data_IF_767062779643
#
_entry.id   IF_767062779643
#
_cell.length_a   1.000
_cell.length_b   1.000
_cell.length_c   1.000
_cell.angle_alpha   90.00
_cell.angle_beta   90.00
_cell.angle_gamma   90.00
#
_symmetry.space_group_name_H-M   'P 1'
#
loop_
_entity.id
_entity.type
_entity.pdbx_description
1 polymer ?
#
# COMPACT_ATOMS: atom_id res chain seq x y z
N UNK A 1 -11.46 9.20 -4.93
CA UNK A 1 -10.73 7.97 -5.26
C UNK A 1 -10.14 8.35 -4.03
N UNK A 2 -9.05 8.75 -3.38
CA UNK A 2 -8.45 8.67 -2.14
C UNK A 2 -9.33 8.42 -0.50
N UNK A 3 -10.61 8.74 -1.04
CA UNK A 3 -11.79 7.96 0.30
C UNK A 3 -11.93 6.78 0.37
N UNK A 4 -11.32 5.80 -0.40
CA UNK A 4 -11.83 4.33 0.00
C UNK A 4 -10.02 3.84 0.57
N UNK A 5 -8.86 4.01 -0.13
CA UNK A 5 -7.49 3.65 0.25
C UNK A 5 -7.49 4.48 1.97
N UNK A 6 -7.62 5.65 2.15
CA UNK A 6 -7.64 6.45 3.05
C UNK A 6 -8.15 5.38 4.55
N UNK A 7 -8.89 4.75 4.05
CA UNK A 7 -10.11 3.82 5.44
C UNK A 7 -9.18 2.53 5.51
N UNK A 8 -8.73 1.88 4.37
CA UNK A 8 -8.18 0.58 4.31
C UNK A 8 -7.22 0.44 5.32
N UNK A 9 -7.46 0.23 6.50
CA UNK A 9 -6.28 -0.68 7.37
C UNK A 9 -5.66 -1.80 6.82
N UNK A 10 -6.28 -2.21 6.34
CA UNK A 10 -6.25 -3.50 5.14
C UNK A 10 -6.03 -3.70 3.95
N UNK A 11 -4.93 -4.11 3.26
CA UNK A 11 -4.75 -3.89 1.96
C UNK A 11 -4.47 -4.78 1.00
N UNK A 12 -5.19 -5.61 0.37
CA UNK A 12 -4.26 -6.53 -0.51
C UNK A 12 -3.75 -6.70 -1.71
N UNK A 13 -2.74 -6.51 -2.03
CA UNK A 13 -1.88 -6.30 -3.07
C UNK A 13 -2.12 -7.49 -4.49
N UNK A 14 -2.79 -7.79 -5.40
CA UNK A 14 -2.89 -8.55 -6.29
C UNK A 14 -1.60 -8.60 -7.40
N UNK A 15 -0.76 -9.01 -7.67
CA UNK A 15 0.11 -9.25 -8.76
C UNK A 15 -0.94 -9.65 -10.11
N UNK A 16 -1.86 -10.51 -9.63
CA UNK A 16 -2.76 -11.36 -11.28
C UNK A 16 -2.11 -12.54 -11.10
N UNK A 17 -2.63 -13.45 -11.90
CA UNK A 17 -2.78 -14.62 -11.68
C UNK A 17 -1.48 -15.54 -11.69
N UNK A 18 -1.18 -16.80 -11.23
CA UNK A 18 0.14 -17.59 -11.65
C UNK A 18 0.50 -17.42 -13.58
N UNK A 19 1.69 -16.89 -13.58
CA UNK A 19 2.00 -17.15 -14.99
C UNK A 19 3.53 -16.65 -14.97
N UNK A 20 4.55 -17.81 -15.54
CA UNK A 20 6.30 -17.99 -15.73
C UNK A 20 6.36 -18.29 -14.55
N UNK A 21 5.82 -18.83 -13.14
CA UNK A 21 6.63 -19.45 -12.42
C UNK A 21 6.03 -17.99 -11.09
N UNK A 22 5.34 -16.87 -11.17
CA UNK A 22 5.64 -15.73 -10.68
C UNK A 22 5.06 -16.16 -9.22
N UNK A 23 4.14 -17.42 -8.88
CA UNK A 23 3.79 -17.56 -7.50
C UNK A 23 4.76 -18.34 -6.56
N UNK A 24 5.97 -19.11 -7.27
CA UNK A 24 7.07 -19.62 -6.83
C UNK A 24 8.21 -18.72 -6.82
N UNK A 25 8.49 -17.72 -7.43
CA UNK A 25 9.11 -16.48 -7.22
C UNK A 25 8.79 -15.57 -5.67
N UNK A 26 7.12 -15.56 -5.42
CA UNK A 26 6.58 -14.93 -4.40
C UNK A 26 7.17 -16.38 -3.13
N UNK A 27 6.88 -17.38 -3.45
CA UNK A 27 7.23 -17.98 -1.85
C UNK A 27 8.93 -18.39 -1.58
N UNK A 28 9.68 -18.13 -2.65
CA UNK A 28 11.20 -17.98 -2.59
C UNK A 28 11.33 -16.61 -1.71
N UNK A 29 10.65 -15.44 -2.20
CA UNK A 29 11.05 -14.28 -1.51
C UNK A 29 10.65 -14.46 0.22
N UNK A 30 9.29 -15.28 0.23
CA UNK A 30 8.99 -15.70 1.53
C UNK A 30 10.10 -16.67 2.61
N UNK A 31 10.66 -17.37 1.44
CA UNK A 31 11.55 -18.25 2.29
C UNK A 31 12.73 -17.53 2.87
N UNK A 32 13.14 -16.57 1.80
CA UNK A 32 14.48 -15.84 1.77
C UNK A 32 14.11 -15.27 3.05
N UNK A 33 12.67 -14.46 3.52
CA UNK A 33 12.60 -13.65 4.81
C UNK A 33 12.70 -14.27 5.91
N UNK A 34 11.99 -15.59 5.98
CA UNK A 34 12.14 -16.11 7.13
C UNK A 34 13.45 -17.42 7.51
N UNK A 35 14.12 -17.19 6.21
CA UNK A 35 14.99 -18.48 6.67
C UNK A 35 16.69 -17.06 6.72
N UNK A 36 16.69 -15.61 6.10
CA UNK A 36 17.66 -15.26 5.80
C UNK A 36 18.29 -15.44 4.55
N UNK A 37 18.00 -16.17 4.29
CA UNK A 37 19.43 -16.80 2.84
C UNK A 37 18.91 -16.18 2.02
N UNK A 38 20.60 -16.09 1.28
CA UNK A 38 20.74 -15.37 0.01
C UNK A 38 20.74 -16.24 -1.07
N UNK A 39 20.00 -17.96 -1.07
CA UNK A 39 19.50 -18.19 -2.27
C UNK A 39 18.97 -18.01 -3.07
N UNK A 40 19.12 -17.79 -4.54
CA UNK A 40 18.34 -17.35 -5.54
C UNK A 40 18.09 -18.52 -6.30
N UNK A 41 17.17 -18.97 -6.15
CA UNK A 41 17.09 -19.91 -6.89
C UNK A 41 16.31 -19.80 -8.73
N UNK A 42 15.29 -19.11 -8.53
CA UNK A 42 14.33 -18.58 -9.53
C UNK A 42 14.83 -16.60 -9.59
N UNK A 43 16.09 -16.82 -9.75
CA UNK A 43 16.49 -14.74 -10.30
C UNK A 43 15.21 -14.31 -11.23
N UNK A 44 15.24 -15.23 -12.37
CA UNK A 44 14.78 -14.58 -13.66
C UNK A 44 12.93 -14.49 -13.16
N UNK A 45 12.41 -15.37 -12.51
CA UNK A 45 10.80 -15.17 -11.96
C UNK A 45 10.93 -14.25 -11.16
N UNK A 46 11.58 -14.13 -9.92
CA UNK A 46 11.29 -12.66 -9.27
C UNK A 46 11.67 -11.54 -9.55
N UNK A 47 12.51 -11.27 -11.31
CA UNK A 47 12.78 -10.04 -11.66
C UNK A 47 11.29 -9.87 -12.61
N UNK A 48 10.70 -10.80 -13.16
CA UNK A 48 9.42 -10.99 -13.77
C UNK A 48 8.16 -10.52 -12.83
N UNK A 49 8.37 -10.94 -11.73
CA UNK A 49 7.29 -10.31 -10.94
C UNK A 49 7.17 -9.24 -10.23
N UNK A 50 8.25 -8.57 -10.40
CA UNK A 50 8.74 -6.80 -9.92
C UNK A 50 8.32 -6.29 -10.70
N UNK A 51 8.57 -6.56 -12.32
CA UNK A 51 8.22 -5.77 -13.68
C UNK A 51 7.12 -5.99 -13.72
N UNK A 52 5.96 -6.49 -13.08
CA UNK A 52 4.59 -6.10 -13.60
C UNK A 52 4.04 -5.22 -13.30
N UNK A 53 2.68 -4.97 -14.05
CA UNK A 53 2.01 -3.77 -13.81
C UNK A 53 1.78 -2.80 -12.60
N UNK A 54 1.68 -3.78 -11.49
CA UNK A 54 1.02 -2.97 -10.33
C UNK A 54 2.78 -2.17 -10.02
N UNK A 55 3.82 -2.58 -9.91
CA UNK A 55 5.06 -1.62 -9.75
C UNK A 55 5.01 -0.90 -10.31
N UNK A 56 4.57 -0.51 -11.76
CA UNK A 56 4.59 0.54 -12.42
C UNK A 56 3.67 1.93 -12.31
N UNK A 57 2.61 1.46 -12.10
CA UNK A 57 1.39 2.06 -11.46
C UNK A 57 1.59 3.20 -10.49
N UNK A 58 1.40 4.63 -10.86
CA UNK A 58 1.82 5.72 -10.10
C UNK A 58 0.48 5.58 -8.70
N UNK A 59 -0.67 5.19 -9.01
CA UNK A 59 -1.12 5.42 -7.94
C UNK A 59 -0.92 4.12 -6.90
N UNK A 60 -0.39 3.09 -6.89
CA UNK A 60 0.16 1.94 -6.02
C UNK A 60 0.62 2.86 -4.72
N UNK A 61 1.52 4.09 -4.71
CA UNK A 61 2.30 4.94 -3.25
C UNK A 61 0.47 5.58 -2.99
N UNK A 62 -0.31 5.66 -3.50
CA UNK A 62 -2.09 5.56 -2.69
C UNK A 62 -2.48 4.73 -1.62
N UNK A 63 -1.95 3.19 -2.97
CA UNK A 63 -2.82 1.95 -2.40
C UNK A 63 -2.49 1.54 -1.18
N UNK A 64 -0.56 1.76 -0.83
CA UNK A 64 0.15 1.10 0.56
C UNK A 64 0.06 2.27 1.39
N UNK A 65 0.05 3.51 1.36
CA UNK A 65 0.69 4.57 1.73
C UNK A 65 -0.51 4.53 3.32
N UNK A 66 -1.94 4.34 3.34
CA UNK A 66 -2.50 4.38 3.80
C UNK A 66 -3.21 3.10 4.92
N UNK A 67 -2.61 1.66 4.11
CA UNK A 67 -2.75 0.86 4.62
C UNK A 67 -1.52 0.13 5.92
N UNK A 68 -2.59 -0.34 7.14
CA UNK A 68 -1.48 -0.91 8.07
C UNK A 68 -0.94 -2.25 8.28
N UNK A 69 -1.70 -3.13 7.24
CA UNK A 69 -1.51 -4.82 7.22
C UNK A 69 -1.42 -4.04 5.20
N UNK A 70 -0.52 -4.84 5.25
CA UNK A 70 -0.55 -5.47 3.40
C UNK A 70 -0.27 -6.88 3.18
N UNK A 71 -1.07 -7.75 2.50
CA UNK A 71 -0.73 -8.97 1.71
C UNK A 71 -0.29 -8.46 0.82
N UNK A 72 0.37 -9.57 0.23
CA UNK A 72 0.86 -9.52 -1.57
C UNK A 72 0.67 -10.71 -1.80
N UNK A 73 -0.56 -10.95 -2.86
CA UNK A 73 -0.72 -12.20 -3.67
C UNK A 73 0.06 -12.42 -5.05
N UNK A 74 -0.05 -13.32 -5.01
CA UNK A 74 0.35 -13.86 -6.87
C UNK A 74 -0.13 -15.03 -7.06
N UNK A 75 -1.40 -15.41 -7.47
CA UNK A 75 -2.13 -16.65 -7.76
C UNK A 75 -2.29 -17.10 -6.41
N UNK A 76 -1.94 -18.53 -6.13
CA UNK A 76 -2.04 -19.22 -4.74
C UNK A 76 -1.30 -18.63 -3.76
N UNK A 77 -0.31 -18.39 -4.18
CA UNK A 77 1.03 -17.45 -3.29
C UNK A 77 0.72 -16.52 -2.32
N UNK A 78 1.08 -16.35 -1.26
CA UNK A 78 1.02 -15.42 -0.62
C UNK A 78 1.92 -14.79 0.35
N UNK A 79 2.37 -13.76 0.74
CA UNK A 79 3.42 -13.19 1.49
C UNK A 79 3.09 -11.68 2.37
N UNK A 80 2.89 -11.68 3.78
CA UNK A 80 2.94 -10.42 4.53
C UNK A 80 4.14 -9.61 3.82
N UNK A 81 3.39 -8.52 3.62
CA UNK A 81 4.04 -7.11 2.89
C UNK A 81 5.80 -7.15 3.84
N UNK A 82 5.81 -6.98 5.24
CA UNK A 82 7.03 -6.68 5.50
C UNK A 82 7.79 -8.15 5.56
N UNK A 83 7.23 -9.36 5.37
CA UNK A 83 7.98 -10.39 4.73
C UNK A 83 8.40 -10.02 3.39
N UNK A 84 7.69 -9.77 2.74
CA UNK A 84 8.15 -9.66 1.20
C UNK A 84 9.81 -8.78 1.08
N UNK A 85 9.45 -7.22 2.21
CA UNK A 85 10.06 -6.33 2.18
C UNK A 85 11.99 -6.89 2.96
N UNK A 86 11.75 -7.81 3.86
CA UNK A 86 12.89 -8.76 4.38
C UNK A 86 13.52 -9.57 2.94
N UNK A 87 12.70 -10.38 2.68
CA UNK A 87 12.87 -10.95 1.36
C UNK A 87 13.95 -10.51 0.12
N UNK A 88 13.41 -9.31 0.01
CA UNK A 88 13.85 -8.24 -1.10
C UNK A 88 15.07 -7.75 -0.70
N UNK A 89 15.30 -7.92 0.38
CA UNK A 89 16.60 -7.18 1.21
C UNK A 89 17.82 -8.45 1.36
N UNK A 90 17.24 -9.76 1.59
CA UNK A 90 17.97 -10.46 1.92
C UNK A 90 18.51 -11.62 0.25
N UNK A 91 17.78 -10.98 -0.71
CA UNK A 91 17.79 -11.38 -1.86
C UNK A 91 19.18 -11.13 -2.30
N UNK A 92 18.66 -9.25 -1.61
CA UNK A 92 19.97 -7.82 -2.49
C UNK A 92 19.68 -7.81 -3.66
N UNK A 93 18.57 -8.14 -3.91
CA UNK A 93 17.81 -7.86 -5.23
C UNK A 93 17.75 -6.28 -5.39
N UNK A 94 17.25 -5.26 -4.76
CA UNK A 94 17.34 -3.79 -5.27
C UNK A 94 19.40 -3.59 -5.33
N UNK A 95 19.94 -4.30 -5.41
CA UNK A 95 21.29 -3.59 -5.65
C UNK A 95 21.76 -3.81 -7.32
N UNK A 96 20.91 -5.14 -7.68
CA UNK A 96 21.16 -5.68 -8.67
C UNK A 96 20.05 -5.29 -10.11
N UNK A 97 18.92 -4.57 -9.74
CA UNK A 97 17.67 -3.80 -10.69
C UNK A 97 18.21 -2.95 -11.58
N UNK A 98 17.93 -2.32 -12.48
CA UNK A 98 17.80 -1.12 -13.09
C UNK A 98 17.90 -0.19 -12.64
N UNK A 99 18.21 0.60 -12.49
CA UNK A 99 17.82 1.92 -12.18
C UNK A 99 16.60 2.58 -11.89
N UNK A 100 16.01 2.35 -12.86
CA UNK A 100 14.57 2.72 -13.10
C UNK A 100 13.60 1.94 -12.01
N UNK A 101 13.38 0.62 -12.12
CA UNK A 101 13.32 -0.29 -11.45
C UNK A 101 13.13 -0.29 -10.07
N UNK A 102 14.70 -0.01 -9.36
CA UNK A 102 15.16 0.10 -8.66
C UNK A 102 14.29 1.05 -7.52
N UNK A 103 14.46 2.44 -8.03
CA UNK A 103 13.70 3.55 -7.41
C UNK A 103 12.52 3.27 -7.41
N UNK A 104 11.37 2.64 -8.28
CA UNK A 104 10.39 1.97 -7.99
C UNK A 104 9.93 0.98 -7.08
N UNK A 105 10.77 -0.06 -7.03
CA UNK A 105 11.01 -0.94 -5.80
C UNK A 105 11.09 -0.19 -4.21
N UNK A 106 12.17 0.32 -4.41
CA UNK A 106 12.66 1.28 -3.20
C UNK A 106 12.05 2.04 -2.47
N UNK A 107 10.69 2.59 -3.27
CA UNK A 107 9.88 3.75 -2.77
C UNK A 107 8.54 2.46 -2.54
N UNK A 108 8.34 1.75 -2.83
CA UNK A 108 6.83 0.80 -2.54
C UNK A 108 7.42 -0.18 -1.34
N UNK A 109 8.82 -0.52 -1.28
CA UNK A 109 9.45 -1.19 0.02
C UNK A 109 9.22 -0.31 1.35
N UNK A 110 9.40 1.07 0.94
CA UNK A 110 9.59 2.32 1.96
C UNK A 110 8.53 2.59 2.72
N UNK A 111 7.35 2.81 1.75
CA UNK A 111 6.07 2.96 2.05
C UNK A 111 5.43 1.42 3.10
N UNK A 112 5.57 0.33 2.70
CA UNK A 112 5.20 -1.18 2.59
C UNK A 112 5.69 -1.18 4.56
N UNK A 113 7.01 -0.98 4.78
CA UNK A 113 7.98 -0.94 6.11
C UNK A 113 7.10 0.39 7.01
N UNK A 114 6.86 1.50 6.31
CA UNK A 114 6.52 2.73 7.31
C UNK A 114 4.75 1.89 7.96
N UNK A 115 4.30 1.29 7.02
CA UNK A 115 2.54 0.96 7.52
C UNK A 115 2.36 0.39 9.17
N UNK A 116 3.82 -0.28 9.82
CA UNK A 116 3.44 -0.92 11.04
C UNK A 116 3.37 0.40 12.14
N UNK A 117 4.16 1.65 11.44
CA UNK A 117 4.13 2.54 12.28
C UNK A 117 3.28 3.73 12.60
N UNK A 118 2.24 3.56 11.53
CA UNK A 118 0.88 3.85 11.16
C UNK A 118 -0.30 4.00 12.50
N UNK A 119 -0.52 5.09 13.26
CA UNK A 119 -1.17 5.17 14.26
C UNK A 119 -2.58 4.43 14.04
N UNK A 120 -3.04 3.57 14.85
CA UNK A 120 -4.61 3.13 15.07
C UNK A 120 -5.57 4.40 14.61
N UNK A 121 -5.17 5.53 15.31
CA UNK A 121 -6.01 6.86 15.69
C UNK A 121 -6.04 7.62 14.39
N UNK A 122 -5.10 7.55 13.36
CA UNK A 122 -5.06 8.67 12.41
C UNK A 122 -6.36 9.45 11.95
N UNK A 123 -7.57 8.79 12.09
CA UNK A 123 -8.61 9.40 12.09
C UNK A 123 -9.26 10.14 13.25
N UNK A 124 -7.94 10.62 14.19
CA UNK A 124 -8.44 11.90 15.49
C UNK A 124 -7.62 12.54 15.86
N UNK A 125 -6.40 12.74 14.53
CA UNK A 125 -5.47 13.67 14.30
C UNK A 125 -6.52 14.88 13.82
N UNK A 126 -7.52 14.70 13.07
CA UNK A 126 -8.58 16.19 13.57
C UNK A 126 -9.36 16.73 14.24
N UNK A 127 -9.46 15.91 14.99
CA UNK A 127 -10.49 16.19 16.04
C UNK A 127 -9.57 17.46 17.08
N UNK A 128 -8.34 17.30 17.10
CA UNK A 128 -7.22 18.16 17.81
C UNK A 128 -6.55 19.33 17.35
N UNK A 129 -7.14 19.27 15.96
CA UNK A 129 -6.89 20.64 15.13
C UNK A 129 -7.31 21.86 15.76
N UNK A 130 -7.09 23.27 16.03
CA UNK A 130 -7.74 23.95 15.75
C UNK A 130 -8.25 24.69 14.26
N UNK A 131 -9.31 24.79 13.96
CA UNK A 131 -10.06 25.17 12.54
C UNK A 131 -9.92 26.43 13.00
N UNK A 132 -9.67 27.52 11.79
CA UNK A 132 -10.04 29.36 11.99
C UNK A 132 -11.64 29.48 11.92
N UNK A 133 -12.24 28.65 11.01
CA UNK A 133 -13.52 28.61 11.42
C UNK A 133 -13.97 27.31 12.23
N UNK A 134 -14.91 27.72 12.90
CA UNK A 134 -15.71 26.38 13.70
C UNK A 134 -16.83 25.62 12.25
N UNK A 135 -16.76 26.27 11.51
CA UNK A 135 -18.12 25.56 10.36
C UNK A 135 -16.93 24.48 9.97
N UNK A 136 -15.94 24.46 9.51
CA UNK A 136 -15.17 23.77 8.85
C UNK A 136 -14.69 22.15 9.35
N UNK A 137 -15.04 22.12 11.02
CA UNK A 137 -15.15 21.05 11.84
C UNK A 137 -16.63 20.47 11.59
N UNK A 138 -18.01 21.10 11.60
CA UNK A 138 -18.72 20.61 11.28
C UNK A 138 -19.47 19.74 9.54
N UNK A 139 -18.55 20.27 8.48
CA UNK A 139 -18.40 20.20 7.50
C UNK A 139 -17.66 19.31 7.01
N UNK A 140 -16.82 18.93 7.67
CA UNK A 140 -15.84 17.77 7.50
C UNK A 140 -16.21 16.69 8.65
N UNK A 141 -16.78 17.06 9.50
CA UNK A 141 -17.77 15.44 10.13
C UNK A 141 -19.09 14.90 9.55
N UNK A 142 -19.76 15.88 9.10
CA UNK A 142 -21.11 16.09 8.36
C UNK A 142 -20.68 15.15 6.89
N UNK A 143 -19.81 15.79 6.19
CA UNK A 143 -18.67 14.65 5.06
C UNK A 143 -18.07 13.19 5.41
N UNK A 144 -18.21 12.69 6.90
CA UNK A 144 -17.41 11.65 7.42
C UNK A 144 -18.54 10.87 8.03
N UNK A 145 -19.93 11.47 8.31
CA UNK A 145 -21.27 10.39 9.23
C UNK A 145 -21.75 10.05 8.48
N UNK A 146 -22.55 10.36 6.92
CA UNK A 146 -23.45 10.38 6.04
C UNK A 146 -22.78 9.53 4.49
N UNK A 147 -23.80 8.34 4.33
CA UNK A 147 -22.84 7.37 3.31
C UNK A 147 -23.76 7.85 2.02
N UNK A 148 -24.52 8.66 2.04
CA UNK A 148 -24.98 9.58 0.87
C UNK A 148 -25.43 10.90 0.71
N UNK A 149 -24.50 11.85 0.78
CA UNK A 149 -24.83 13.35 0.81
C UNK A 149 -26.19 13.92 0.28
N UNK A 150 -26.27 13.04 -1.01
CA UNK A 150 -27.66 13.30 -2.08
C UNK A 150 -28.80 13.17 -1.69
N UNK A 151 -29.37 11.96 -0.50
CA UNK A 151 -30.34 11.92 -0.10
C UNK A 151 -31.34 13.26 0.98
N UNK A 152 -30.52 13.82 1.55
CA UNK A 152 -30.63 14.90 2.56
C UNK A 152 -31.09 16.47 2.44
N UNK A 153 -30.64 16.59 0.55
CA UNK A 153 -30.66 17.89 0.15
C UNK A 153 -29.75 18.91 0.88
N UNK A 154 -28.89 18.63 1.53
CA UNK A 154 -27.60 20.05 2.01
C UNK A 154 -26.30 19.82 1.47
N UNK A 155 -26.22 20.75 0.76
CA UNK A 155 -24.88 21.37 0.11
C UNK A 155 -24.72 22.44 1.04
N UNK A 156 -23.43 22.51 0.88
CA UNK A 156 -22.20 23.15 1.59
C UNK A 156 -22.30 24.35 0.71
N UNK A 157 -22.94 25.65 0.75
CA UNK A 157 -23.05 27.28 0.71
C UNK A 157 -22.01 28.16 1.59
N UNK A 158 -21.34 28.51 0.60
CA UNK A 158 -19.92 29.40 1.28
C UNK A 158 -20.25 30.81 0.83
N UNK A 159 -21.46 30.86 0.02
CA UNK A 159 -21.32 32.32 -0.65
C UNK A 159 -22.46 33.50 0.17
N UNK A 160 -22.79 32.17 1.94
CA UNK A 160 -23.81 33.39 2.76
C UNK A 160 -22.71 33.71 3.92
N UNK A 161 -22.35 34.61 3.74
CA UNK A 161 -21.61 35.20 5.41
C UNK A 161 -21.77 34.57 6.71
#
# INVERSE_FOLDING_TARGET
MAKIYAKASYVIVCLGEEAAGSDQALKEIRIAAELSTRRLDNKAGILTLLQRPWFQRIWVLQEVAAARYILIKCGSAEVDGFLFCLGLKALNLSNELPADLRARILSVTYLIRSAIFRPKYATKMYRTREATDRRDKVYTLLGMCSDNPTAVGLFADYKIP
#
